data_IF_713394252522
#
_entry.id   IF_713394252522
#
_cell.length_a   1.000
_cell.length_b   1.000
_cell.length_c   1.000
_cell.angle_alpha   90.00
_cell.angle_beta   90.00
_cell.angle_gamma   90.00
#
_symmetry.space_group_name_H-M   'P 1'
#
loop_
_entity.id
_entity.type
_entity.pdbx_description
1 polymer ?
#
# COMPACT_ATOMS: atom_id res chain seq x y z
N UNK A 1 7.16 -14.41 -22.61
CA UNK A 1 7.19 -13.40 -21.81
C UNK A 1 5.77 -12.68 -21.00
N UNK A 2 4.32 -13.12 -21.36
CA UNK A 2 3.28 -13.08 -20.66
C UNK A 2 3.22 -13.86 -19.26
N UNK A 3 3.85 -14.77 -19.27
CA UNK A 3 3.72 -16.06 -18.15
C UNK A 3 4.56 -15.32 -16.85
N UNK A 4 6.28 -14.71 -17.12
CA UNK A 4 6.97 -14.01 -16.16
C UNK A 4 6.18 -12.64 -15.87
N UNK A 5 5.19 -12.14 -17.02
CA UNK A 5 4.57 -10.36 -16.47
C UNK A 5 3.37 -11.32 -15.16
N UNK A 6 2.98 -12.24 -15.77
CA UNK A 6 1.44 -12.64 -14.70
C UNK A 6 2.35 -13.09 -13.53
N UNK A 7 3.68 -13.72 -13.44
CA UNK A 7 4.14 -14.09 -12.03
C UNK A 7 4.67 -13.16 -11.59
N UNK A 8 4.88 -11.82 -12.07
CA UNK A 8 5.33 -10.49 -11.27
C UNK A 8 4.28 -9.91 -10.73
N UNK A 9 2.92 -9.84 -11.49
CA UNK A 9 1.83 -9.39 -10.92
C UNK A 9 1.34 -9.99 -10.16
N UNK A 10 0.69 -11.24 -10.35
CA UNK A 10 0.50 -11.92 -9.16
C UNK A 10 1.19 -11.84 -7.24
N UNK A 11 2.47 -12.00 -7.48
CA UNK A 11 3.13 -11.85 -6.19
C UNK A 11 3.12 -10.75 -5.53
N UNK A 12 3.81 -9.47 -6.86
CA UNK A 12 4.17 -8.14 -6.74
C UNK A 12 2.70 -7.87 -6.09
N UNK A 13 1.99 -8.02 -6.45
CA UNK A 13 0.67 -7.28 -6.14
C UNK A 13 -0.15 -8.20 -4.92
N UNK A 14 -0.05 -8.88 -4.83
CA UNK A 14 -0.54 -10.16 -3.65
C UNK A 14 0.29 -10.02 -2.45
N UNK A 15 1.64 -9.28 -2.51
CA UNK A 15 2.43 -9.05 -1.21
C UNK A 15 2.12 -7.71 -0.46
N UNK A 16 1.78 -6.90 -1.99
CA UNK A 16 1.59 -5.30 -1.61
C UNK A 16 0.06 -5.64 -1.12
N UNK A 17 -1.01 -5.88 -1.68
CA UNK A 17 -2.64 -6.02 -0.75
C UNK A 17 -2.11 -6.76 0.83
N UNK A 18 -1.13 -8.08 0.50
CA UNK A 18 -1.21 -8.22 1.69
C UNK A 18 -0.60 -7.74 3.08
N UNK A 19 0.10 -7.00 2.90
CA UNK A 19 0.76 -5.95 4.06
C UNK A 19 0.08 -4.81 4.40
N UNK A 20 -0.50 -4.05 3.17
CA UNK A 20 -1.90 -3.06 3.36
C UNK A 20 -2.60 -4.26 4.19
N UNK A 21 -3.30 -5.60 4.21
CA UNK A 21 -4.75 -6.04 5.00
C UNK A 21 -4.04 -6.37 5.79
N UNK A 22 -2.72 -6.55 6.46
CA UNK A 22 -2.30 -6.61 7.79
C UNK A 22 -2.18 -5.72 8.58
N UNK A 23 -1.58 -4.79 7.56
CA UNK A 23 -1.88 -3.10 8.28
C UNK A 23 -3.01 -2.36 8.83
N UNK A 24 -4.06 -2.72 7.99
CA UNK A 24 -5.89 -2.30 8.14
C UNK A 24 -6.55 -3.43 9.37
N UNK A 25 -6.23 -4.54 9.65
CA UNK A 25 -6.66 -5.48 10.24
C UNK A 25 -6.35 -5.54 11.67
N UNK A 26 -4.70 -5.43 11.60
CA UNK A 26 -3.54 -5.50 12.86
C UNK A 26 -2.72 -4.41 12.96
N UNK A 27 -2.27 -3.74 12.46
CA UNK A 27 -1.34 -2.21 12.87
C UNK A 27 -2.11 -1.44 12.82
N UNK A 28 -3.36 -0.71 12.28
CA UNK A 28 -4.00 0.40 12.67
C UNK A 28 -4.65 0.11 14.50
N UNK A 29 -5.30 -0.94 14.26
CA UNK A 29 -5.97 -1.19 15.87
C UNK A 29 -4.90 -1.27 16.78
N UNK A 30 -3.57 -1.60 16.86
CA UNK A 30 -2.72 -1.67 17.90
C UNK A 30 -1.93 -0.34 17.75
N UNK A 31 -1.78 0.70 16.55
CA UNK A 31 -1.26 2.07 16.94
C UNK A 31 -2.22 2.74 17.21
N UNK A 32 -3.70 3.08 17.56
CA UNK A 32 -4.67 3.16 17.94
C UNK A 32 -4.67 3.38 19.35
N UNK A 33 -3.72 2.37 20.07
CA UNK A 33 -3.70 2.06 21.40
C UNK A 33 -2.16 2.46 22.34
N UNK A 34 -1.79 3.06 21.31
CA UNK A 34 -0.16 3.51 21.88
C UNK A 34 -0.66 4.95 22.26
N UNK A 35 0.31 4.83 23.43
CA UNK A 35 0.60 6.78 23.80
C UNK A 35 1.58 7.03 22.68
N UNK A 36 1.37 8.03 22.85
CA UNK A 36 2.47 9.18 21.24
C UNK A 36 3.56 8.72 21.30
N UNK A 37 4.80 8.74 22.24
CA UNK A 37 5.57 8.51 22.42
C UNK A 37 5.97 6.86 21.96
N UNK A 38 5.35 6.07 22.07
CA UNK A 38 5.15 4.46 21.82
C UNK A 38 4.64 4.46 20.39
N UNK A 39 3.66 5.07 19.78
CA UNK A 39 3.23 5.13 18.21
C UNK A 39 4.69 5.68 17.47
N UNK A 40 5.47 6.47 18.23
CA UNK A 40 6.65 7.32 17.12
C UNK A 40 7.63 5.84 16.98
N UNK A 41 7.82 5.16 18.03
CA UNK A 41 8.78 4.48 18.23
C UNK A 41 8.26 3.38 17.35
N UNK A 42 7.13 2.65 17.69
CA UNK A 42 6.84 1.93 16.36
C UNK A 42 6.73 2.44 14.48
N UNK A 43 6.59 3.37 14.99
CA UNK A 43 6.42 3.96 13.62
C UNK A 43 8.02 3.93 12.76
N UNK A 44 8.93 4.40 13.64
CA UNK A 44 9.94 4.53 13.27
C UNK A 44 10.69 2.46 12.91
N UNK A 45 10.80 2.38 13.77
CA UNK A 45 10.77 0.43 13.54
C UNK A 45 9.82 -0.41 12.40
N UNK A 46 8.96 0.48 11.81
CA UNK A 46 7.88 -0.47 10.60
C UNK A 46 8.54 0.48 9.75
N UNK A 47 8.76 1.64 9.51
CA UNK A 47 8.72 2.58 8.48
C UNK A 47 10.49 2.20 8.14
N UNK A 48 11.55 2.05 8.75
CA UNK A 48 12.48 1.56 8.43
C UNK A 48 12.76 0.22 7.59
N UNK A 49 12.17 -1.30 7.93
CA UNK A 49 11.62 -2.13 7.99
C UNK A 49 11.20 -2.84 6.53
N UNK A 50 9.41 -2.31 6.59
CA UNK A 50 8.96 -2.80 5.87
C UNK A 50 8.63 -1.46 4.63
N UNK A 51 9.16 -0.29 4.45
CA UNK A 51 8.52 0.29 3.67
C UNK A 51 9.13 0.97 2.77
N UNK A 52 10.85 0.28 2.58
CA UNK A 52 11.10 0.12 0.93
C UNK A 52 10.71 -0.92 0.24
N UNK A 53 10.20 -1.61 0.95
CA UNK A 53 9.67 -3.40 -0.17
C UNK A 53 8.36 -2.83 -0.81
N UNK A 54 7.33 -1.79 -0.02
CA UNK A 54 5.88 -2.09 -0.36
C UNK A 54 5.79 -1.08 -1.65
N UNK A 55 6.81 0.05 -2.09
CA UNK A 55 6.53 0.74 -3.03
C UNK A 55 7.54 -0.17 -4.37
N UNK A 56 8.27 -1.04 -4.13
CA UNK A 56 8.65 -1.79 -5.16
C UNK A 56 7.45 -2.39 -5.62
N UNK A 57 6.99 -3.43 -4.65
CA UNK A 57 5.97 -4.23 -5.32
C UNK A 57 5.00 -3.50 -5.91
N UNK A 58 4.50 -2.29 -5.60
CA UNK A 58 3.35 -1.65 -6.39
C UNK A 58 3.54 -0.93 -7.69
N UNK A 59 5.07 -0.50 -7.26
CA UNK A 59 5.46 -0.41 -8.93
C UNK A 59 5.74 -0.90 -10.22
N UNK A 60 5.86 -2.33 -9.51
CA UNK A 60 6.70 -3.54 -10.57
C UNK A 60 4.77 -4.19 -11.39
N UNK A 61 3.68 -3.89 -9.92
CA UNK A 61 2.26 -4.43 -10.46
C UNK A 61 1.75 -3.81 -11.34
N UNK A 62 2.20 -1.82 -11.06
CA UNK A 62 1.58 -0.93 -12.25
C UNK A 62 2.18 -1.17 -13.70
N UNK A 63 3.84 -1.23 -13.43
CA UNK A 63 4.30 -1.83 -14.68
C UNK A 63 4.12 -2.86 -15.65
N UNK A 64 4.06 -3.72 -14.72
CA UNK A 64 3.31 -5.07 -15.72
C UNK A 64 2.74 -5.42 -15.85
N UNK A 65 0.97 -4.74 -15.09
CA UNK A 65 -0.12 -4.42 -15.59
C UNK A 65 -0.43 -3.46 -16.90
N UNK A 66 0.47 -2.82 -16.94
CA UNK A 66 0.52 -1.72 -18.02
C UNK A 66 0.69 -2.39 -18.88
N UNK A 67 2.23 -3.25 -19.20
CA UNK A 67 1.89 -4.10 -20.16
C UNK A 67 1.49 -5.46 -20.58
N UNK A 68 1.23 -5.94 -19.81
CA UNK A 68 -0.32 -6.68 -19.72
C UNK A 68 -1.84 -6.21 -20.56
N UNK A 69 -1.69 -5.20 -20.10
CA UNK A 69 -2.86 -4.45 -20.51
C UNK A 69 -2.98 -4.18 -22.36
N UNK A 70 -1.74 -3.19 -22.91
CA UNK A 70 -1.34 -3.05 -24.44
C UNK A 70 -0.78 -4.51 -24.85
N UNK A 71 -0.02 -5.39 -24.55
CA UNK A 71 0.60 -6.48 -25.50
C UNK A 71 -0.55 -7.78 -24.97
N UNK A 72 -1.45 -8.40 -23.81
CA UNK A 72 -2.14 -9.00 -23.75
C UNK A 72 -3.29 -9.69 -24.54
N UNK A 73 -3.71 -10.12 -25.18
CA UNK A 73 -4.74 -10.91 -25.59
C UNK A 73 -6.26 -10.69 -25.28
N UNK A 74 -6.55 -11.17 -24.25
CA UNK A 74 -8.09 -10.87 -23.78
C UNK A 74 -8.55 -10.36 -22.98
N UNK A 75 -8.18 -10.80 -21.68
CA UNK A 75 -8.10 -9.71 -20.46
C UNK A 75 -7.78 -8.67 -20.19
N UNK A 76 -7.36 -7.49 -21.39
CA UNK A 76 -6.55 -6.49 -21.15
C UNK A 76 -7.73 -5.55 -20.20
N UNK A 77 -8.94 -5.37 -20.30
CA UNK A 77 -9.43 -4.41 -19.55
C UNK A 77 -8.88 -4.47 -18.07
N UNK A 78 -9.05 -6.05 -17.51
CA UNK A 78 -8.90 -6.30 -16.12
C UNK A 78 -7.71 -5.86 -15.64
N UNK A 79 -6.29 -5.89 -16.39
CA UNK A 79 -5.03 -5.39 -16.14
C UNK A 79 -5.13 -3.88 -16.23
N UNK A 80 -6.00 -3.39 -17.43
CA UNK A 80 -5.84 -1.92 -17.63
C UNK A 80 -6.60 -1.19 -15.84
N UNK A 81 -7.77 -2.12 -15.14
CA UNK A 81 -8.31 -2.09 -13.71
C UNK A 81 -7.45 -1.81 -13.03
N UNK A 82 -6.74 -2.94 -12.77
CA UNK A 82 -5.38 -3.30 -11.81
C UNK A 82 -4.57 -2.22 -12.01
N UNK A 83 -3.88 -2.36 -13.02
CA UNK A 83 -3.13 -0.39 -13.24
C UNK A 83 -3.12 0.00 -12.77
N UNK A 84 -4.65 1.00 -13.14
CA UNK A 84 -5.77 2.38 -12.46
C UNK A 84 -5.33 2.37 -10.83
N UNK A 85 -5.95 1.08 -10.48
CA UNK A 85 -6.18 0.87 -8.99
C UNK A 85 -4.72 0.74 -8.12
N UNK A 86 -3.39 -0.03 -8.74
CA UNK A 86 -2.67 0.20 -8.02
C UNK A 86 -1.99 1.44 -8.62
N UNK A 87 -1.51 2.13 -9.35
CA UNK A 87 -1.55 3.64 -9.43
C UNK A 87 -2.46 4.43 -8.40
N UNK A 88 -3.76 4.24 -8.11
CA UNK A 88 -4.30 5.16 -7.06
C UNK A 88 -3.44 4.49 -5.46
N UNK A 89 -2.62 3.68 -5.69
CA UNK A 89 -2.19 3.44 -4.13
C UNK A 89 -0.72 4.47 -4.46
N UNK A 90 0.12 4.42 -5.30
CA UNK A 90 0.94 5.32 -5.52
C UNK A 90 0.24 6.44 -5.27
N UNK A 91 -0.37 6.72 -5.71
CA UNK A 91 -0.72 8.49 -5.79
C UNK A 91 -1.34 8.98 -4.28
N UNK A 92 -2.13 8.14 -3.45
CA UNK A 92 -2.25 7.82 -1.99
C UNK A 92 -1.14 8.20 -1.32
N UNK A 93 -0.12 6.86 -1.55
CA UNK A 93 0.71 6.99 -0.87
C UNK A 93 1.73 8.52 -1.24
N UNK A 94 2.16 8.82 -2.17
CA UNK A 94 2.75 10.13 -2.31
C UNK A 94 2.29 11.19 -1.93
N UNK A 95 0.82 11.43 -2.12
CA UNK A 95 0.29 12.75 -1.97
C UNK A 95 -0.35 12.73 0.07
N UNK A 96 -0.61 11.83 0.36
CA UNK A 96 -1.03 11.81 1.67
C UNK A 96 -0.38 11.25 3.31
N UNK A 97 0.16 9.49 2.18
CA UNK A 97 0.70 8.77 3.63
C UNK A 97 2.08 9.42 3.84
N UNK A 98 3.06 9.69 2.85
CA UNK A 98 5.15 10.11 3.01
C UNK A 98 4.67 11.44 3.18
N UNK A 99 3.49 12.41 3.86
CA UNK A 99 3.56 13.77 4.19
C UNK A 99 3.62 13.81 5.62
N UNK A 100 2.22 12.45 6.03
CA UNK A 100 1.98 11.93 7.60
C UNK A 100 3.13 11.38 8.13
N UNK A 101 3.93 10.80 7.18
CA UNK A 101 4.96 10.07 7.69
C UNK A 101 6.31 10.59 7.97
N UNK A 102 6.61 11.18 7.25
CA UNK A 102 7.97 12.40 7.07
C UNK A 102 8.01 13.45 8.99
N UNK A 103 6.73 13.59 8.99
CA UNK A 103 6.45 14.26 10.13
C UNK A 103 6.58 13.87 11.13
N UNK A 104 5.77 12.34 11.18
CA UNK A 104 5.93 11.57 12.61
C UNK A 104 7.39 11.02 12.61
N UNK A 105 8.08 10.84 11.29
CA UNK A 105 9.29 10.46 11.59
C UNK A 105 10.54 11.85 12.22
N UNK A 106 9.89 12.52 11.95
CA UNK A 106 10.56 13.95 12.81
C UNK A 106 10.59 14.50 14.13
N UNK A 107 9.51 13.69 14.93
CA UNK A 107 9.10 13.59 16.16
C UNK A 107 10.16 12.91 17.16
N UNK A 108 10.37 13.20 18.37
CA UNK A 108 11.22 12.70 19.17
C UNK A 108 10.26 11.78 20.03
N UNK A 109 10.46 10.17 20.00
CA UNK A 109 9.54 9.53 20.96
C UNK A 109 9.69 9.63 22.32
N UNK A 110 10.81 10.08 22.62
CA UNK A 110 10.79 10.52 24.16
C UNK A 110 10.46 11.95 24.78
N UNK A 111 9.79 12.45 23.98
CA UNK A 111 9.49 14.41 24.15
C UNK A 111 8.52 14.59 22.69
N UNK A 112 7.42 13.83 23.17
CA UNK A 112 6.23 13.80 22.26
C UNK A 112 5.76 15.36 21.92
N UNK A 113 5.25 16.19 21.30
CA UNK A 113 4.90 17.64 20.90
C UNK A 113 3.49 17.69 22.38
N UNK A 114 3.14 18.55 23.07
CA UNK A 114 2.09 18.69 24.19
C UNK A 114 0.82 18.64 23.51
N UNK A 115 0.85 18.80 22.08
CA UNK A 115 -0.71 19.56 21.16
C UNK A 115 -0.45 18.09 20.03
N UNK A 116 0.08 16.59 20.75
CA UNK A 116 0.00 15.77 19.76
C UNK A 116 -1.49 14.95 19.28
N UNK A 117 -1.99 15.34 20.44
CA UNK A 117 -3.78 14.58 20.39
C UNK A 117 -4.58 15.60 19.41
N UNK A 118 -3.84 17.18 19.58
CA UNK A 118 -4.80 17.86 18.53
C UNK A 118 -4.73 17.48 17.22
N UNK A 119 -2.96 17.39 17.00
CA UNK A 119 -2.46 17.07 15.84
C UNK A 119 -2.20 15.22 15.46
N UNK A 120 -3.22 14.65 15.80
CA UNK A 120 -3.25 13.31 15.41
C UNK A 120 -3.04 12.63 14.62
N UNK A 121 -1.96 12.06 13.86
CA UNK A 121 -2.29 11.59 12.83
C UNK A 121 -2.75 10.00 12.06
N UNK A 122 -3.07 9.63 13.70
CA UNK A 122 -3.68 8.14 13.69
C UNK A 122 -5.20 8.01 12.80
N UNK A 123 -6.11 9.33 12.59
CA UNK A 123 -7.34 8.88 12.33
C UNK A 123 -6.71 9.09 10.83
N UNK A 124 -6.38 10.10 10.27
CA UNK A 124 -6.20 10.54 8.61
C UNK A 124 -5.18 9.34 8.06
N UNK A 125 -4.26 9.06 8.87
CA UNK A 125 -3.75 8.17 8.16
C UNK A 125 -4.24 6.62 8.11
N UNK A 126 -5.17 6.05 9.12
CA UNK A 126 -5.80 4.55 8.89
C UNK A 126 -6.81 5.01 7.97
N UNK A 127 -7.60 5.97 7.35
CA UNK A 127 -8.40 5.95 6.56
C UNK A 127 -7.55 6.18 5.13
N UNK A 128 -6.58 7.02 5.08
CA UNK A 128 -5.63 6.42 3.25
C UNK A 128 -5.00 4.51 3.54
N UNK A 129 -4.72 4.33 4.74
CA UNK A 129 -4.35 3.33 4.59
C UNK A 129 -5.38 2.12 4.26
N UNK A 130 -6.79 2.19 4.44
CA UNK A 130 -7.39 1.83 4.23
C UNK A 130 -8.21 1.75 3.00
N UNK A 131 -7.77 3.13 2.19
CA UNK A 131 -8.46 3.44 0.67
C UNK A 131 -7.47 2.16 -0.09
N UNK A 132 -5.81 2.10 0.51
CA UNK A 132 -5.07 1.92 -0.34
C UNK A 132 -4.70 0.62 -0.05
N UNK A 133 -5.72 -0.35 0.92
CA UNK A 133 -5.60 -0.95 1.11
C UNK A 133 -6.79 -2.24 0.37
N UNK A 134 -7.90 -1.21 -0.09
CA UNK A 134 -8.90 -1.51 -1.09
C UNK A 134 -8.48 -1.64 -2.61
N UNK A 135 -7.96 -0.58 -2.92
CA UNK A 135 -7.52 -0.43 -4.12
C UNK A 135 -6.34 -1.38 -4.35
N UNK A 136 -5.32 -1.94 -3.73
CA UNK A 136 -4.86 -2.85 -3.52
C UNK A 136 -5.14 -4.07 -3.78
N UNK A 137 -6.10 -4.39 -3.15
CA UNK A 137 -7.24 -5.59 -3.09
C UNK A 137 -7.59 -5.65 -4.63
N UNK A 138 -8.71 -4.61 -4.96
CA UNK A 138 -9.10 -4.60 -5.93
C UNK A 138 -8.32 -4.95 -7.46
N UNK A 139 -7.08 -4.26 -7.31
CA UNK A 139 -6.18 -4.58 -8.33
C UNK A 139 -5.83 -6.13 -8.37
N UNK A 140 -5.60 -6.51 -7.41
CA UNK A 140 -5.63 -7.79 -6.81
C UNK A 140 -6.47 -8.82 -7.21
N UNK A 141 -7.30 -8.94 -6.92
CA UNK A 141 -9.04 -9.71 -7.49
C UNK A 141 -8.61 -9.29 -9.25
N UNK A 142 -8.84 -7.81 -9.46
CA UNK A 142 -8.23 -8.11 -10.51
C UNK A 142 -7.71 -8.93 -12.29
N UNK A 143 -6.38 -8.62 -11.02
CA UNK A 143 -5.38 -9.64 -11.71
C UNK A 143 -5.38 -11.24 -11.58
N UNK A 144 -5.70 -11.53 -10.47
CA UNK A 144 -6.75 -13.21 -10.07
C UNK A 144 -7.67 -13.66 -11.18
N UNK A 145 -8.29 -12.92 -11.47
CA UNK A 145 -9.26 -12.51 -12.37
C UNK A 145 -9.01 -12.98 -14.10
N UNK A 146 -8.00 -11.43 -14.23
CA UNK A 146 -7.46 -11.75 -15.60
C UNK A 146 -6.94 -12.62 -16.26
N UNK A 147 -5.84 -13.70 -14.97
CA UNK A 147 -5.14 -14.53 -15.17
C UNK A 147 -6.27 -15.98 -15.35
N UNK A 148 -6.86 -15.98 -14.19
CA UNK A 148 -8.15 -17.19 -14.11
C UNK A 148 -9.08 -17.17 -15.59
N UNK A 149 -9.79 -16.14 -16.09
CA UNK A 149 -10.07 -15.87 -17.70
C UNK A 149 -9.18 -15.88 -19.04
N UNK A 150 -7.95 -16.07 -18.80
CA UNK A 150 -7.05 -16.26 -19.45
C UNK A 150 -6.19 -17.61 -19.86
N UNK A 151 -7.06 -18.81 -19.39
CA UNK A 151 -7.47 -20.02 -19.83
C UNK A 151 -8.31 -20.38 -19.82
#
# INVERSE_FOLDING_TARGET
MTAVLVLVVLSANGLAAGVLLWSAVCGVPLLRTLDPGRYIEVERLWGNRFEPFQPICVVLTVLADVLLAVTGPVSRPLFAVAAVAAAGVIAISTTRNVPLKRWVMSLDPAAPPEDFEEHDPRPEWARWNLTRTVLASVAFVANALAVAGAF
#
